data_IF_825001454860
#
_entry.id   IF_825001454860
#
_cell.length_a   1.000
_cell.length_b   1.000
_cell.length_c   1.000
_cell.angle_alpha   90.00
_cell.angle_beta   90.00
_cell.angle_gamma   90.00
#
_symmetry.space_group_name_H-M   'P 1'
#
loop_
_entity.id
_entity.type
_entity.pdbx_description
1 polymer ?
#
# COMPACT_ATOMS: atom_id res chain seq x y z
N UNK A 1 -5.72 -15.66 -8.09
CA UNK A 1 -4.79 -15.33 -6.94
C UNK A 1 -5.71 -15.04 -5.57
N UNK A 2 -5.88 -15.09 -4.07
CA UNK A 2 -6.86 -15.11 -2.91
C UNK A 2 -6.35 -13.36 -2.78
N UNK A 3 -7.16 -12.40 -2.71
CA UNK A 3 -6.99 -10.99 -2.31
C UNK A 3 -6.20 -10.46 -1.40
N UNK A 4 -6.50 -11.79 0.10
CA UNK A 4 -5.94 -11.22 1.13
C UNK A 4 -4.01 -12.05 1.20
N UNK A 5 -4.02 -12.75 0.16
CA UNK A 5 -2.86 -12.96 -0.06
C UNK A 5 -1.62 -11.56 -0.88
N UNK A 6 -2.82 -11.70 -2.31
CA UNK A 6 -2.22 -10.61 -3.10
C UNK A 6 -1.65 -9.29 -1.86
N UNK A 7 -2.71 -9.00 -1.11
CA UNK A 7 -2.53 -7.91 -0.21
C UNK A 7 -0.99 -7.97 1.03
N UNK A 8 -0.75 -8.98 1.10
CA UNK A 8 0.38 -9.69 1.84
C UNK A 8 1.74 -9.72 1.01
N UNK A 9 1.60 -9.95 -0.17
CA UNK A 9 2.45 -9.63 -1.32
C UNK A 9 3.18 -8.19 -1.06
N UNK A 10 1.93 -7.31 -1.74
CA UNK A 10 2.10 -5.94 -1.42
C UNK A 10 2.63 -5.22 -0.28
N UNK A 11 2.60 -5.71 0.23
CA UNK A 11 3.26 -5.49 2.15
C UNK A 11 4.46 -5.84 1.94
N UNK A 12 4.43 -6.72 1.81
CA UNK A 12 6.04 -7.13 1.46
C UNK A 12 7.00 -6.41 0.35
N UNK A 13 6.65 -6.43 -0.85
CA UNK A 13 7.45 -5.38 -1.72
C UNK A 13 7.28 -3.88 -1.21
N UNK A 14 5.90 -3.33 -0.34
CA UNK A 14 6.34 -2.16 0.76
C UNK A 14 7.47 -2.33 1.32
N UNK A 15 7.84 -3.14 2.41
CA UNK A 15 8.91 -3.33 2.90
C UNK A 15 10.31 -3.13 2.24
N UNK A 16 10.19 -4.29 1.23
CA UNK A 16 11.63 -3.57 0.22
C UNK A 16 11.66 -2.75 0.12
N UNK A 17 10.47 -1.95 -0.26
CA UNK A 17 10.76 -0.21 -0.34
C UNK A 17 11.31 0.82 0.64
N UNK A 18 11.37 0.30 1.51
CA UNK A 18 11.63 0.91 3.15
C UNK A 18 10.01 1.98 3.43
N UNK A 19 9.11 0.92 3.03
CA UNK A 19 7.73 1.76 2.91
C UNK A 19 6.95 1.77 4.55
N UNK A 20 6.40 1.99 5.63
CA UNK A 20 6.13 1.56 6.77
C UNK A 20 4.80 1.80 6.36
N UNK A 21 3.98 0.28 6.49
CA UNK A 21 2.20 0.07 6.07
C UNK A 21 1.88 0.37 7.46
N UNK A 22 0.87 1.26 8.27
CA UNK A 22 0.02 1.23 9.20
C UNK A 22 -1.26 0.68 8.81
N UNK A 23 -1.79 -0.05 9.84
CA UNK A 23 -3.42 -0.12 9.68
C UNK A 23 -4.18 1.05 10.53
N UNK A 24 -4.39 2.14 10.28
CA UNK A 24 -5.26 2.73 11.28
C UNK A 24 -6.61 3.66 11.42
N UNK A 25 -7.50 3.26 12.31
CA UNK A 25 -8.75 3.98 12.13
C UNK A 25 -8.49 5.46 12.29
N UNK A 26 -8.70 5.71 11.10
CA UNK A 26 -8.79 7.61 10.49
C UNK A 26 -9.99 8.20 10.23
N UNK A 27 -10.40 8.68 11.17
CA UNK A 27 -11.72 10.07 11.25
C UNK A 27 -11.33 11.08 10.41
N UNK A 28 -11.32 11.44 9.13
CA UNK A 28 -11.44 12.76 8.44
C UNK A 28 -12.80 12.87 8.02
N UNK A 29 -13.24 13.95 8.72
CA UNK A 29 -14.18 14.78 9.00
C UNK A 29 -14.78 15.18 7.49
N UNK A 30 -13.79 15.60 6.41
CA UNK A 30 -14.15 16.18 5.31
C UNK A 30 -13.94 14.93 4.19
N UNK A 31 -13.38 13.57 4.28
CA UNK A 31 -13.20 13.02 2.88
C UNK A 31 -13.05 11.24 3.30
N UNK A 32 -13.67 10.59 2.54
CA UNK A 32 -13.78 9.54 2.81
C UNK A 32 -12.72 8.94 2.34
N UNK A 33 -11.50 9.01 2.49
CA UNK A 33 -10.20 8.14 1.98
C UNK A 33 -9.85 6.84 3.24
N UNK A 34 -9.80 6.06 1.98
CA UNK A 34 -9.17 4.42 2.92
C UNK A 34 -7.81 4.07 3.03
N UNK A 35 -7.02 5.71 2.84
CA UNK A 35 -5.84 5.68 3.07
C UNK A 35 -4.67 6.58 2.07
N UNK A 36 -3.64 6.49 2.25
CA UNK A 36 -2.80 7.25 1.79
C UNK A 36 -1.49 7.13 2.10
N UNK A 37 -0.51 7.60 0.78
CA UNK A 37 0.95 7.79 1.27
C UNK A 37 0.90 8.92 1.97
N UNK A 38 2.40 8.53 2.97
CA UNK A 38 2.69 10.14 3.55
C UNK A 38 4.21 9.87 3.57
N UNK A 39 4.83 11.11 3.68
CA UNK A 39 5.79 11.49 4.30
C UNK A 39 6.36 11.91 5.76
N UNK A 40 6.49 11.02 6.73
CA UNK A 40 7.08 11.44 7.73
C UNK A 40 8.58 11.56 8.42
N UNK A 41 8.98 12.90 8.91
CA UNK A 41 10.45 12.33 8.80
C UNK A 41 11.04 12.13 7.51
N UNK A 42 10.80 12.06 6.98
CA UNK A 42 11.84 11.59 5.27
C UNK A 42 11.65 10.19 5.17
N UNK A 43 10.71 9.46 6.22
CA UNK A 43 9.95 8.33 5.51
C UNK A 43 8.97 8.18 5.24
N UNK A 44 8.71 7.27 3.98
CA UNK A 44 7.65 6.85 3.76
C UNK A 44 6.34 5.94 4.48
N UNK A 45 5.02 6.04 4.62
CA UNK A 45 4.51 5.42 5.87
C UNK A 45 3.18 5.62 4.61
N UNK A 46 2.87 4.32 4.42
CA UNK A 46 1.38 3.77 3.67
C UNK A 46 0.17 3.71 4.87
N UNK A 47 -0.52 4.73 4.97
CA UNK A 47 -1.50 4.17 5.83
C UNK A 47 -3.20 3.82 5.23
N UNK A 48 -3.45 3.00 5.77
CA UNK A 48 -4.84 2.29 5.28
C UNK A 48 -5.51 2.23 6.43
N UNK A 49 -6.51 2.91 6.07
CA UNK A 49 -8.23 2.55 6.91
C UNK A 49 -8.43 1.02 7.72
N UNK A 50 -8.81 0.75 8.65
CA UNK A 50 -8.42 -0.18 9.19
C UNK A 50 -9.93 -1.09 9.18
N UNK A 51 -11.29 -0.16 8.63
CA UNK A 51 -12.24 -0.39 8.07
C UNK A 51 -12.74 -0.73 6.80
N UNK A 52 -11.20 -0.46 6.03
CA UNK A 52 -11.63 -0.73 4.41
C UNK A 52 -11.16 -2.28 4.19
N UNK A 53 -12.21 -2.47 2.94
CA UNK A 53 -12.12 -3.56 2.77
C UNK A 53 -10.33 -4.19 2.22
N UNK A 54 -10.56 -5.43 2.45
CA UNK A 54 -9.50 -5.89 1.43
C UNK A 54 -8.96 -5.00 -0.22
N UNK A 55 -10.05 -5.32 -0.52
CA UNK A 55 -9.87 -4.81 -1.85
C UNK A 55 -9.76 -3.54 -1.89
N UNK A 56 -10.04 -2.52 -1.12
CA UNK A 56 -9.78 -1.29 -1.65
C UNK A 56 -8.26 -0.87 -0.67
N UNK A 57 -8.11 -1.90 0.30
CA UNK A 57 -6.60 -1.30 0.76
C UNK A 57 -6.10 -2.18 -0.67
N UNK A 58 -6.23 -3.06 -1.29
CA UNK A 58 -5.44 -3.14 -2.40
C UNK A 58 -5.00 -2.13 -3.54
N UNK A 59 -6.40 -1.41 -3.78
CA UNK A 59 -6.10 -0.24 -4.29
C UNK A 59 -5.27 1.20 -4.00
N UNK A 60 -5.29 1.28 -2.65
CA UNK A 60 -4.61 2.24 -1.85
C UNK A 60 -3.23 1.54 -2.19
N UNK A 61 -3.03 0.28 -1.99
CA UNK A 61 -1.59 -0.17 -2.16
C UNK A 61 -0.85 0.13 -3.52
N UNK A 62 -2.19 -0.31 -4.59
CA UNK A 62 -1.33 -0.17 -5.95
C UNK A 62 -0.96 1.00 -6.24
N UNK A 63 -1.83 2.17 -5.63
CA UNK A 63 -1.29 3.57 -6.20
C UNK A 63 -0.57 3.93 -5.72
N UNK A 64 -0.18 3.57 -4.19
CA UNK A 64 1.21 4.15 -4.13
C UNK A 64 2.54 3.80 -4.37
N UNK A 65 1.95 2.06 -4.57
CA UNK A 65 3.66 1.61 -4.96
C UNK A 65 4.06 1.93 -6.65
N UNK A 66 2.95 2.18 -7.31
CA UNK A 66 3.39 2.84 -8.39
C UNK A 66 4.03 4.21 -8.47
N UNK A 67 4.09 4.79 -7.55
CA UNK A 67 4.95 6.29 -7.53
C UNK A 67 6.74 5.81 -7.50
N UNK A 68 6.49 4.47 -7.06
CA UNK A 68 7.97 3.98 -6.86
C UNK A 68 8.51 3.60 -8.01
N UNK A 69 10.07 3.66 -7.89
CA UNK A 69 11.01 2.71 -9.27
C UNK A 69 10.80 1.78 -8.65
N UNK A 70 10.81 0.08 -9.00
CA UNK A 70 10.90 -1.01 -8.63
C UNK A 70 11.91 -1.84 -9.74
N UNK A 71 12.69 -0.89 -10.92
CA UNK A 71 12.92 -1.73 -11.72
C UNK A 71 14.35 -2.19 -11.34
N UNK A 72 14.92 -1.94 -9.58
CA UNK A 72 16.30 -2.36 -8.90
C UNK A 72 15.66 -3.61 -8.23
N UNK A 73 14.36 -4.38 -8.10
CA UNK A 73 14.21 -4.84 -6.95
C UNK A 73 13.38 -6.02 -7.92
N UNK A 74 13.53 -7.23 -7.26
CA UNK A 74 12.33 -8.48 -8.20
C UNK A 74 10.96 -8.69 -7.20
N UNK A 75 10.26 -8.59 -8.24
CA UNK A 75 9.09 -8.27 -8.14
C UNK A 75 8.11 -9.46 -9.08
N UNK A 76 7.24 -10.46 -7.94
CA UNK A 76 6.82 -11.28 -8.78
C UNK A 76 5.30 -11.04 -9.51
N UNK A 77 5.79 -11.50 -10.71
CA UNK A 77 4.89 -10.98 -12.76
C UNK A 77 3.82 -10.67 -11.92
N UNK A 78 2.65 -11.57 -11.08
CA UNK A 78 1.55 -11.37 -11.02
C UNK A 78 1.51 -9.75 -9.87
N UNK A 79 2.45 -9.46 -9.66
CA UNK A 79 2.14 -7.91 -8.96
C UNK A 79 2.67 -6.65 -9.82
N UNK A 80 3.83 -7.29 -10.90
CA UNK A 80 4.56 -6.47 -11.59
C UNK A 80 3.23 -5.98 -12.69
N UNK A 81 2.28 -6.69 -13.49
CA UNK A 81 1.42 -6.86 -13.54
C UNK A 81 0.33 -5.40 -13.12
N UNK A 82 0.14 -5.54 -11.98
CA UNK A 82 -1.01 -4.37 -11.33
C UNK A 82 -0.08 -3.15 -11.33
N UNK A 83 1.41 -2.91 -11.39
CA UNK A 83 1.82 -2.18 -10.93
C UNK A 83 2.12 -1.19 -12.72
#
# INVERSE_FOLDING_TARGET
MNEEILLSQLEELADKLEILVRDENIIIEESSTTGGLCRIEGKFVLILHSKATVKEKIQVMIKALQQFDISDIYVKPVIRELL
#
